data_IF_301485303508
#
_entry.id   IF_301485303508
#
_cell.length_a   1.000
_cell.length_b   1.000
_cell.length_c   1.000
_cell.angle_alpha   90.00
_cell.angle_beta   90.00
_cell.angle_gamma   90.00
#
_symmetry.space_group_name_H-M   'P 1'
#
loop_
_entity.id
_entity.type
_entity.pdbx_description
1 polymer ?
#
# COMPACT_ATOMS: atom_id res chain seq x y z
N UNK A 1 22.29 -27.50 -24.97
CA UNK A 1 22.29 -27.12 -24.26
C UNK A 1 20.27 -27.05 -23.48
N UNK A 2 20.13 -27.46 -23.17
CA UNK A 2 18.43 -26.92 -23.03
C UNK A 2 18.24 -26.33 -22.54
N UNK A 3 17.07 -25.64 -22.18
CA UNK A 3 16.25 -24.51 -21.29
C UNK A 3 16.26 -24.85 -20.19
N UNK A 4 16.83 -24.90 -19.02
CA UNK A 4 16.64 -25.09 -18.01
C UNK A 4 15.17 -24.69 -17.59
N UNK A 5 14.29 -26.09 -16.90
CA UNK A 5 13.00 -25.49 -16.50
C UNK A 5 12.83 -24.62 -15.61
N UNK A 6 11.74 -23.48 -15.62
CA UNK A 6 11.84 -22.29 -14.91
C UNK A 6 11.23 -22.26 -13.85
N UNK A 7 12.68 -22.30 -12.52
CA UNK A 7 12.11 -22.82 -11.50
C UNK A 7 11.71 -21.76 -10.45
N UNK A 8 10.68 -20.66 -11.33
CA UNK A 8 10.03 -19.58 -10.56
C UNK A 8 8.14 -20.04 -10.74
N UNK A 9 8.13 -20.51 -11.71
CA UNK A 9 6.25 -20.97 -11.45
C UNK A 9 5.55 -21.71 -10.23
N UNK A 10 6.22 -22.99 -9.67
CA UNK A 10 5.82 -24.02 -8.99
C UNK A 10 5.78 -22.88 -8.22
N UNK A 11 6.94 -22.54 -7.54
CA UNK A 11 6.78 -22.37 -6.37
C UNK A 11 6.27 -20.99 -6.05
N UNK A 12 6.25 -20.06 -6.48
CA UNK A 12 5.33 -18.81 -6.32
C UNK A 12 3.84 -19.26 -6.56
N UNK A 13 3.59 -20.40 -7.31
CA UNK A 13 2.36 -20.97 -7.30
C UNK A 13 1.75 -21.37 -5.93
N UNK A 14 3.26 -22.23 -5.26
CA UNK A 14 2.51 -22.96 -3.90
C UNK A 14 2.84 -21.55 -2.75
N UNK A 15 3.11 -20.61 -3.15
CA UNK A 15 3.10 -19.36 -1.92
C UNK A 15 1.78 -18.43 -1.95
N UNK A 16 1.56 -18.63 -3.50
CA UNK A 16 -0.11 -17.96 -3.20
C UNK A 16 -0.98 -18.98 -2.86
N UNK A 17 -1.00 -20.23 -2.89
CA UNK A 17 -1.81 -21.40 -2.86
C UNK A 17 -1.68 -21.47 -1.26
N UNK A 18 -0.80 -21.22 -0.88
CA UNK A 18 -0.28 -21.24 0.86
C UNK A 18 -1.24 -19.74 1.64
N UNK A 19 -0.72 -18.77 0.82
CA UNK A 19 -1.51 -17.58 1.60
C UNK A 19 -3.24 -17.41 1.70
N UNK A 20 -3.63 -17.99 0.44
CA UNK A 20 -4.64 -17.84 -0.11
C UNK A 20 -5.50 -19.19 0.99
N UNK A 21 -4.77 -20.51 1.31
CA UNK A 21 -5.48 -21.33 2.33
C UNK A 21 -5.35 -20.75 3.62
N UNK A 22 -4.55 -19.90 3.87
CA UNK A 22 -4.29 -19.45 5.55
C UNK A 22 -5.77 -18.19 5.78
N UNK A 23 -6.47 -17.50 5.15
CA UNK A 23 -7.59 -16.98 5.15
C UNK A 23 -8.60 -17.77 5.16
N UNK A 24 -8.77 -18.96 5.03
CA UNK A 24 -9.76 -19.56 5.91
C UNK A 24 -11.25 -19.61 4.84
N UNK A 25 -11.31 -18.23 3.95
CA UNK A 25 -12.26 -18.35 3.09
C UNK A 25 -12.11 -19.04 1.38
N UNK A 26 -13.20 -19.47 1.02
CA UNK A 26 -12.78 -19.34 -0.50
C UNK A 26 -12.80 -18.58 -1.88
N UNK A 27 -12.56 -16.77 -1.03
CA UNK A 27 -12.16 -15.71 -1.96
C UNK A 27 -11.20 -14.97 -1.67
N UNK A 28 -9.97 -15.75 -0.92
CA UNK A 28 -8.70 -15.31 -0.03
C UNK A 28 -8.24 -14.56 -1.39
N UNK A 29 -7.99 -13.25 -1.17
CA UNK A 29 -6.96 -12.90 -2.87
C UNK A 29 -5.82 -12.39 -1.80
N UNK A 30 -5.15 -11.91 -2.64
CA UNK A 30 -3.24 -11.41 -2.81
C UNK A 30 -3.25 -10.18 -3.34
N UNK A 31 -2.54 -9.36 -3.12
CA UNK A 31 -2.04 -8.09 -3.26
C UNK A 31 -0.35 -8.41 -4.29
N UNK A 32 -0.40 -8.02 -5.16
CA UNK A 32 1.18 -8.38 -5.86
C UNK A 32 1.78 -7.15 -5.96
N UNK A 33 3.29 -6.69 -5.75
CA UNK A 33 3.69 -5.91 -5.72
C UNK A 33 5.24 -6.27 -6.52
N UNK A 34 5.72 -5.36 -7.60
CA UNK A 34 6.69 -5.14 -8.29
C UNK A 34 7.45 -4.56 -7.52
N UNK A 35 8.88 -4.71 -7.48
CA UNK A 35 9.87 -4.10 -6.56
C UNK A 35 10.95 -4.17 -7.11
N UNK A 36 11.66 -2.91 -7.68
CA UNK A 36 13.40 -3.02 -8.54
C UNK A 36 14.07 -3.21 -7.47
N UNK A 37 14.59 -4.04 -7.93
CA UNK A 37 16.44 -4.61 -6.46
C UNK A 37 17.67 -4.82 -8.01
N UNK A 38 18.48 -4.06 -7.42
CA UNK A 38 19.86 -4.04 -8.28
C UNK A 38 20.55 -2.74 -8.60
N UNK A 39 21.82 -2.60 -8.04
CA UNK A 39 22.71 -1.79 -8.66
C UNK A 39 22.73 -0.70 -9.46
N UNK A 40 21.85 0.35 -8.67
CA UNK A 40 22.02 1.62 -9.45
C UNK A 40 23.32 2.38 -8.38
N UNK A 41 24.02 2.94 -9.29
CA UNK A 41 24.95 3.68 -8.41
C UNK A 41 23.77 5.10 -7.92
N UNK A 42 23.59 5.41 -6.82
CA UNK A 42 23.00 6.30 -5.98
C UNK A 42 21.89 5.95 -5.51
N UNK A 43 21.92 5.82 -4.36
CA UNK A 43 20.71 5.53 -3.16
C UNK A 43 19.78 4.93 -3.61
N UNK A 44 19.04 4.07 -2.43
CA UNK A 44 17.69 3.91 -2.45
C UNK A 44 16.44 5.06 -2.42
N UNK A 45 16.52 5.97 -3.88
CA UNK A 45 15.00 6.52 -3.72
C UNK A 45 14.04 6.27 -4.35
N UNK A 46 12.90 6.49 -4.00
CA UNK A 46 12.11 6.18 -4.72
C UNK A 46 11.92 6.42 -6.30
N UNK A 47 12.19 5.46 -7.36
CA UNK A 47 11.91 5.34 -8.49
C UNK A 47 10.31 5.09 -8.89
N UNK A 48 9.82 5.99 -9.96
CA UNK A 48 8.37 5.80 -10.62
C UNK A 48 8.67 4.32 -11.36
N UNK A 49 8.13 3.92 -10.62
CA UNK A 49 8.27 2.64 -11.15
C UNK A 49 7.50 1.25 -10.49
N UNK A 50 7.24 1.25 -9.30
CA UNK A 50 6.72 0.51 -7.72
C UNK A 50 5.28 0.25 -8.81
N UNK A 51 5.21 -1.21 -9.42
CA UNK A 51 3.63 -1.61 -9.55
C UNK A 51 2.80 -2.83 -8.76
N UNK A 52 1.75 -1.91 -8.64
CA UNK A 52 0.61 -2.73 -6.92
C UNK A 52 -0.37 -3.12 -8.06
N UNK A 53 -0.96 -4.62 -7.79
CA UNK A 53 -2.03 -5.32 -8.65
C UNK A 53 -2.49 -6.09 -7.24
N UNK A 54 -3.67 -5.07 -7.02
CA UNK A 54 -4.84 -5.42 -5.58
C UNK A 54 -5.67 -6.17 -6.24
N UNK A 55 -6.13 -7.27 -4.96
CA UNK A 55 -7.14 -8.02 -5.10
C UNK A 55 -7.23 -8.95 -6.41
N UNK A 56 -5.92 -9.85 -6.44
CA UNK A 56 -5.93 -11.29 -7.28
C UNK A 56 -6.29 -12.30 -6.57
N UNK A 57 -7.68 -12.88 -6.82
CA UNK A 57 -8.12 -14.06 -6.67
C UNK A 57 -7.62 -15.14 -7.23
N UNK A 58 -6.65 -16.28 -6.93
CA UNK A 58 -6.58 -17.92 -7.30
C UNK A 58 -5.16 -17.51 -7.54
N UNK A 59 -4.27 -18.65 -7.68
CA UNK A 59 -2.67 -18.50 -8.12
C UNK A 59 -2.87 -18.41 -9.63
N UNK A 60 -3.44 -18.90 -10.67
CA UNK A 60 -3.13 -18.91 -11.95
C UNK A 60 -3.49 -17.04 -12.53
N UNK A 61 -4.50 -16.54 -11.92
CA UNK A 61 -4.46 -15.04 -12.28
C UNK A 61 -3.33 -14.05 -11.47
N UNK A 62 -2.99 -15.10 -10.09
CA UNK A 62 -1.90 -14.51 -9.74
C UNK A 62 -0.43 -14.39 -10.62
N UNK A 63 -0.21 -15.49 -11.18
CA UNK A 63 0.68 -15.63 -11.71
C UNK A 63 0.81 -14.86 -13.30
N UNK A 64 -0.47 -14.82 -13.84
CA UNK A 64 -0.99 -14.31 -15.04
C UNK A 64 -0.50 -12.41 -15.01
N UNK A 65 -0.90 -12.19 -13.70
CA UNK A 65 -0.78 -10.71 -13.14
C UNK A 65 0.83 -10.26 -13.56
N UNK A 66 1.48 -11.50 -12.74
CA UNK A 66 3.29 -11.43 -12.81
C UNK A 66 3.12 -11.14 -14.11
N UNK A 67 3.42 -12.39 -15.13
CA UNK A 67 3.63 -12.77 -16.28
C UNK A 67 3.47 -11.35 -17.47
N UNK A 68 2.37 -10.75 -17.36
CA UNK A 68 1.88 -9.51 -17.85
C UNK A 68 2.62 -8.42 -17.94
N UNK A 69 3.36 -8.30 -16.32
CA UNK A 69 3.76 -7.28 -15.71
C UNK A 69 5.45 -7.20 -16.51
N UNK A 70 6.01 -8.45 -16.35
CA UNK A 70 7.12 -8.45 -16.71
C UNK A 70 7.10 -8.57 -18.10
N UNK A 71 6.56 -8.85 -18.88
CA UNK A 71 6.17 -8.90 -20.25
C UNK A 71 6.61 -7.41 -20.71
N UNK A 72 5.95 -6.37 -19.74
CA UNK A 72 5.71 -5.01 -20.30
C UNK A 72 7.31 -4.43 -19.66
N UNK A 73 7.80 -5.08 -18.29
CA UNK A 73 9.46 -4.31 -18.19
C UNK A 73 9.87 -4.54 -19.10
N UNK A 74 10.21 -5.90 -19.97
CA UNK A 74 11.25 -6.45 -20.57
C UNK A 74 11.15 -5.17 -22.03
N UNK A 75 9.85 -5.03 -22.56
CA UNK A 75 10.06 -4.01 -23.58
C UNK A 75 11.03 -3.04 -23.43
N UNK A 76 10.47 -2.28 -22.19
CA UNK A 76 10.72 -0.68 -22.26
C UNK A 76 12.36 -1.09 -21.54
N UNK A 77 13.36 -2.30 -21.79
CA UNK A 77 14.70 -2.60 -21.98
C UNK A 77 15.29 -1.83 -20.71
N UNK A 78 14.63 -2.26 -19.32
CA UNK A 78 14.97 -1.83 -18.00
C UNK A 78 16.44 -3.25 -17.76
N UNK A 79 17.69 -2.27 -17.04
CA UNK A 79 18.17 -3.51 -17.49
C UNK A 79 18.27 -3.93 -16.09
N UNK A 80 17.66 -3.13 -14.83
CA UNK A 80 17.49 -3.73 -13.65
C UNK A 80 16.73 -5.34 -13.49
N UNK A 81 17.07 -5.48 -12.31
CA UNK A 81 16.47 -6.99 -11.82
C UNK A 81 15.02 -6.33 -10.95
N UNK A 82 13.84 -7.38 -10.81
CA UNK A 82 12.41 -7.14 -10.08
C UNK A 82 12.56 -8.04 -9.57
N UNK A 83 12.35 -8.37 -8.00
CA UNK A 83 11.65 -8.99 -6.92
C UNK A 83 9.69 -8.77 -7.24
N UNK A 84 9.06 -9.66 -7.20
CA UNK A 84 7.57 -9.75 -6.81
C UNK A 84 7.65 -10.03 -5.59
N UNK A 85 6.57 -9.30 -5.06
CA UNK A 85 6.34 -9.78 -3.49
C UNK A 85 4.83 -9.93 -3.71
N UNK A 86 4.08 -10.82 -3.06
CA UNK A 86 2.93 -11.77 -2.99
C UNK A 86 2.44 -11.23 -1.61
N UNK A 87 1.48 -11.08 -0.83
CA UNK A 87 0.88 -10.63 0.22
C UNK A 87 -0.72 -10.80 0.21
N UNK A 88 -1.41 -11.34 1.55
CA UNK A 88 -2.63 -11.13 1.80
C UNK A 88 -2.94 -9.57 1.48
N UNK A 89 -4.43 -9.87 0.58
CA UNK A 89 -5.23 -8.67 0.36
C UNK A 89 -5.84 -8.63 2.07
N UNK A 90 -5.85 -7.13 2.19
CA UNK A 90 -6.72 -6.68 3.52
C UNK A 90 -7.57 -5.91 2.68
N UNK A 91 -8.45 -6.71 2.36
CA UNK A 91 -10.53 -5.92 2.47
C UNK A 91 -10.48 -4.66 3.88
N UNK A 92 -10.05 -3.77 3.19
CA UNK A 92 -9.87 -2.97 4.40
C UNK A 92 -11.25 -1.98 4.48
N UNK A 93 -11.59 -1.46 5.67
CA UNK A 93 -12.49 -0.56 6.05
C UNK A 93 -12.20 1.19 5.87
N UNK A 94 -10.83 1.55 6.18
CA UNK A 94 -9.98 2.67 5.51
C UNK A 94 -8.31 2.38 5.42
N UNK A 95 -8.25 3.13 4.18
CA UNK A 95 -6.91 2.98 4.20
C UNK A 95 -5.98 4.39 4.05
N UNK A 96 -4.47 4.23 4.57
CA UNK A 96 -3.78 5.50 4.72
C UNK A 96 -2.60 5.55 3.77
N UNK A 97 -2.43 6.66 3.75
CA UNK A 97 -0.58 6.80 3.64
C UNK A 97 -0.19 7.68 4.71
N UNK A 98 0.81 7.48 5.29
CA UNK A 98 1.80 8.28 6.53
C UNK A 98 3.19 8.30 5.44
N UNK A 99 3.40 9.86 6.12
CA UNK A 99 4.59 10.10 5.94
C UNK A 99 4.99 10.83 7.40
N UNK A 100 6.21 10.16 7.86
CA UNK A 100 6.31 10.01 9.36
C UNK A 100 7.48 11.48 9.32
N UNK A 101 7.54 11.55 8.14
CA UNK A 101 8.21 13.45 7.82
C UNK A 101 7.19 14.12 7.13
N UNK A 102 6.71 15.06 7.18
CA UNK A 102 6.10 15.72 6.07
C UNK A 102 7.19 16.98 5.26
N UNK A 103 6.98 17.17 4.37
CA UNK A 103 7.32 17.89 3.60
C UNK A 103 7.21 19.51 3.48
N UNK A 104 7.92 20.81 3.92
CA UNK A 104 7.58 22.05 3.94
C UNK A 104 8.28 22.69 4.98
N UNK A 105 8.18 23.83 4.84
CA UNK A 105 8.31 24.76 5.73
C UNK A 105 7.26 24.81 6.87
N UNK A 106 7.48 24.13 7.98
CA UNK A 106 6.59 23.93 9.10
C UNK A 106 7.42 24.62 10.24
N UNK A 107 6.78 25.07 11.39
CA UNK A 107 7.83 25.75 12.38
C UNK A 107 7.91 24.30 13.63
N UNK A 108 6.91 23.18 13.12
CA UNK A 108 7.73 22.27 13.92
C UNK A 108 7.36 21.00 12.90
N UNK A 109 8.43 19.94 13.64
CA UNK A 109 8.26 18.37 13.02
C UNK A 109 7.19 18.01 12.80
N UNK A 110 6.59 17.78 12.11
CA UNK A 110 5.47 16.69 11.58
C UNK A 110 5.01 15.94 10.51
N UNK A 111 4.67 14.65 11.23
CA UNK A 111 3.78 13.76 10.27
C UNK A 111 2.80 14.45 8.97
N UNK A 112 2.79 13.53 7.87
CA UNK A 112 1.73 13.50 7.43
C UNK A 112 0.65 12.18 7.10
N UNK A 113 -0.62 12.65 7.44
CA UNK A 113 -1.30 11.45 7.18
C UNK A 113 -2.71 11.71 6.17
N UNK A 114 -2.46 10.91 5.39
CA UNK A 114 -3.53 11.10 4.10
C UNK A 114 -4.40 9.53 4.49
N UNK A 115 -5.87 9.45 5.18
CA UNK A 115 -6.60 8.71 5.07
C UNK A 115 -7.76 8.59 4.56
N UNK A 116 -8.77 7.69 3.49
CA UNK A 116 -9.72 6.89 3.15
C UNK A 116 -10.64 6.01 3.21
N UNK A 117 -11.84 6.17 2.81
CA UNK A 117 -12.82 5.25 2.68
C UNK A 117 -12.30 3.69 1.90
N UNK A 118 -12.49 2.69 2.23
CA UNK A 118 -12.04 1.70 1.61
C UNK A 118 -10.47 1.37 0.88
N UNK A 119 -10.52 0.55 0.36
CA UNK A 119 -8.96 -0.15 -0.51
C UNK A 119 -8.24 1.53 -0.70
N UNK A 120 -7.18 0.94 -0.79
CA UNK A 120 -6.48 2.04 -1.33
C UNK A 120 -5.90 0.98 -2.81
N UNK A 121 -5.78 2.34 -3.82
CA UNK A 121 -4.81 2.09 -5.12
C UNK A 121 -3.83 2.38 -4.57
N UNK A 122 -2.76 1.79 -4.89
CA UNK A 122 -0.68 1.84 -4.82
C UNK A 122 -0.65 2.92 -5.42
N UNK A 123 -0.05 3.60 -5.00
CA UNK A 123 0.44 5.27 -5.01
C UNK A 123 -0.04 6.54 -4.58
N UNK A 124 0.54 7.08 -5.08
CA UNK A 124 0.66 8.49 -4.04
C UNK A 124 -1.32 8.68 -3.84
N UNK A 125 -2.20 8.70 -4.80
CA UNK A 125 -3.17 9.10 -4.24
C UNK A 125 -4.21 7.89 -4.31
N UNK A 126 -5.13 8.18 -3.36
CA UNK A 126 -6.36 6.90 -3.22
C UNK A 126 -7.09 7.34 -4.17
N UNK A 127 -7.84 6.37 -4.89
CA UNK A 127 -9.38 6.79 -5.84
C UNK A 127 -9.83 7.39 -4.85
N UNK A 128 -9.92 8.74 -5.26
CA UNK A 128 -11.01 9.84 -4.65
C UNK A 128 -9.75 11.13 -3.82
N UNK A 129 -11.35 11.60 -2.80
CA UNK A 129 -10.56 12.83 -1.72
C UNK A 129 -10.40 11.84 -0.63
N UNK A 130 -9.41 12.22 0.45
CA UNK A 130 -8.99 11.36 1.27
C UNK A 130 -8.54 13.20 2.47
N UNK A 131 -8.95 12.29 3.58
CA UNK A 131 -8.95 13.41 4.87
C UNK A 131 -7.25 13.18 4.76
N UNK A 132 -6.63 14.51 5.37
CA UNK A 132 -5.42 14.66 5.28
C UNK A 132 -5.44 15.58 6.98
N UNK A 133 -4.25 14.90 7.98
CA UNK A 133 -3.92 15.28 8.83
C UNK A 133 -2.67 15.65 8.74
N UNK A 134 -1.57 16.63 9.54
CA UNK A 134 -0.80 17.14 10.01
C UNK A 134 -0.61 16.69 11.79
N UNK A 135 -0.04 16.09 12.17
CA UNK A 135 0.79 15.67 13.22
C UNK A 135 2.03 15.69 13.71
N UNK A 136 1.71 16.47 14.65
CA UNK A 136 3.22 17.03 15.43
C UNK A 136 3.75 15.76 16.14
N UNK A 137 5.43 15.41 15.43
CA UNK A 137 5.43 14.20 16.03
C UNK A 137 6.43 14.03 17.60
N UNK A 138 6.29 15.29 18.65
CA UNK A 138 6.94 14.93 19.38
C UNK A 138 5.89 14.28 20.75
N UNK A 139 4.70 15.03 20.56
CA UNK A 139 3.47 14.48 21.48
C UNK A 139 2.40 13.81 20.43
N UNK A 140 2.60 13.69 19.18
CA UNK A 140 1.32 13.31 18.59
C UNK A 140 -0.35 14.21 19.32
N UNK A 141 0.20 15.39 19.12
CA UNK A 141 -0.96 16.36 18.64
C UNK A 141 -1.47 16.41 17.32
N UNK A 142 -2.29 16.90 16.64
CA UNK A 142 -3.12 16.95 15.45
C UNK A 142 -3.36 18.48 15.73
N UNK A 143 -2.36 18.92 14.41
CA UNK A 143 -2.12 20.52 14.75
C UNK A 143 -3.43 20.29 13.63
N UNK A 144 -3.46 20.06 12.15
CA UNK A 144 -4.19 20.32 11.05
C UNK A 144 -5.28 18.94 11.15
N UNK A 145 -6.10 19.27 10.53
CA UNK A 145 -7.05 18.12 10.22
C UNK A 145 -8.34 18.85 9.04
N UNK A 146 -8.10 18.20 7.66
CA UNK A 146 -9.00 18.81 6.43
C UNK A 146 -9.73 17.61 6.34
N UNK A 147 -11.13 17.63 6.23
CA UNK A 147 -11.63 16.19 5.85
C UNK A 147 -12.31 16.47 4.15
N UNK A 148 -12.20 15.79 3.30
CA UNK A 148 -12.44 16.19 2.33
C UNK A 148 -13.44 15.50 1.66
N UNK A 149 -14.19 15.96 0.77
CA UNK A 149 -15.52 15.41 0.70
C UNK A 149 -15.40 14.05 -0.54
N UNK A 150 -15.69 13.13 0.51
CA UNK A 150 -15.35 11.93 -0.23
C UNK A 150 -16.60 11.01 -1.16
N UNK A 151 -16.39 11.09 -1.99
CA UNK A 151 -17.73 10.68 -3.06
C UNK A 151 -18.04 9.08 -2.91
N UNK A 152 -16.76 8.49 -2.91
CA UNK A 152 -16.93 7.17 -3.15
C UNK A 152 -15.71 7.10 -2.80
N UNK A 153 -15.95 5.35 -2.94
CA UNK A 153 -14.60 4.20 -1.86
C UNK A 153 -14.33 3.09 -3.03
N UNK A 154 -13.12 2.37 -2.83
CA UNK A 154 -13.00 1.20 -3.60
C UNK A 154 -13.28 0.30 -2.74
N UNK A 155 -14.27 -1.13 -3.14
CA UNK A 155 -14.57 -2.04 -2.00
C UNK A 155 -14.07 -3.54 -2.78
N UNK A 156 -13.72 -4.35 -2.35
CA UNK A 156 -13.27 -5.82 -3.17
C UNK A 156 -15.07 -6.74 -3.09
N UNK A 157 -15.11 -7.09 -4.68
CA UNK A 157 -16.01 -7.79 -5.01
C UNK A 157 -15.72 -9.34 -5.89
N UNK A 158 -16.26 -10.12 -6.12
CA UNK A 158 -16.13 -11.23 -6.60
C UNK A 158 -15.07 -10.86 -8.11
N UNK A 159 -15.26 -9.99 -8.80
CA UNK A 159 -14.59 -9.82 -9.78
C UNK A 159 -13.34 -8.55 -9.91
N UNK A 160 -13.20 -8.44 -8.95
CA UNK A 160 -12.03 -7.31 -8.44
C UNK A 160 -12.87 -6.32 -7.44
N UNK A 161 -11.59 -5.13 -7.63
CA UNK A 161 -12.30 -3.40 -6.97
C UNK A 161 -12.79 -2.87 -7.89
N UNK A 162 -14.45 -2.84 -7.18
CA UNK A 162 -14.89 -2.00 -7.48
C UNK A 162 -15.39 -0.69 -6.77
N UNK A 163 -15.50 0.72 -7.54
CA UNK A 163 -16.14 1.78 -7.16
C UNK A 163 -17.39 1.97 -6.89
N UNK A 164 -17.60 2.14 -5.34
CA UNK A 164 -19.16 2.09 -5.00
C UNK A 164 -19.03 3.89 -4.35
N UNK A 165 -20.57 4.63 -4.56
CA UNK A 165 -20.70 5.47 -3.66
C UNK A 165 -20.63 5.55 -2.78
N UNK A 166 -20.04 6.76 -1.80
CA UNK A 166 -19.97 6.68 0.10
C UNK A 166 -21.44 7.41 0.09
N UNK A 167 -22.12 6.48 1.44
CA UNK A 167 -23.50 7.29 2.12
C UNK A 167 -23.14 8.93 2.06
N UNK A 168 -23.52 9.49 2.06
CA UNK A 168 -23.85 11.17 2.25
C UNK A 168 -23.77 11.12 3.57
N UNK A 169 -24.01 10.63 4.44
CA UNK A 169 -23.57 10.84 5.93
C UNK A 169 -22.32 10.88 6.35
N UNK A 170 -20.93 10.25 5.25
CA UNK A 170 -19.79 9.61 5.30
C UNK A 170 -18.81 10.66 4.88
N UNK A 171 -20.01 11.48 3.71
CA UNK A 171 -18.39 12.56 2.86
C UNK A 171 -17.86 13.61 3.29
N UNK A 172 -18.34 13.80 4.32
CA UNK A 172 -17.65 14.89 5.22
C UNK A 172 -17.26 14.99 6.70
N UNK A 173 -17.55 13.14 6.94
CA UNK A 173 -16.92 12.82 7.97
C UNK A 173 -15.35 12.24 8.11
N UNK A 174 -14.70 12.13 9.21
CA UNK A 174 -13.65 11.98 9.35
C UNK A 174 -13.36 10.08 9.24
N UNK A 175 -12.83 9.75 8.23
CA UNK A 175 -12.74 7.95 7.70
C UNK A 175 -11.64 7.34 9.03
N UNK A 176 -11.18 7.81 10.02
CA UNK A 176 -10.66 6.75 10.87
C UNK A 176 -10.71 8.18 12.22
N UNK A 177 -11.34 7.46 13.49
CA UNK A 177 -11.42 8.31 14.41
C UNK A 177 -9.74 8.68 15.01
N UNK A 178 -9.37 9.82 15.37
CA UNK A 178 -7.63 10.83 15.91
C UNK A 178 -7.14 9.81 16.17
N UNK A 179 -7.62 8.34 17.86
CA UNK A 179 -6.64 7.67 18.29
C UNK A 179 -5.88 6.93 17.14
N UNK A 180 -6.52 6.22 15.88
CA UNK A 180 -6.37 5.82 15.11
C UNK A 180 -4.99 6.32 14.09
N UNK A 181 -5.39 8.07 13.70
CA UNK A 181 -4.46 8.48 13.42
C UNK A 181 -3.42 8.82 14.20
N UNK A 182 -3.28 9.17 15.51
CA UNK A 182 -1.68 8.86 16.32
C UNK A 182 -1.25 7.45 16.12
N UNK A 183 -2.28 6.36 16.40
CA UNK A 183 -1.54 5.16 16.44
C UNK A 183 -0.89 4.89 14.68
N UNK A 184 -0.83 5.34 13.92
CA UNK A 184 -0.62 5.19 12.51
C UNK A 184 0.79 6.03 12.70
N UNK A 185 0.78 7.24 13.14
CA UNK A 185 2.14 8.03 13.19
C UNK A 185 2.97 7.35 14.53
N UNK A 186 2.47 6.96 15.62
CA UNK A 186 3.71 5.91 16.07
C UNK A 186 4.68 4.46 15.56
N UNK A 187 3.53 4.16 14.33
CA UNK A 187 4.02 3.09 14.06
C UNK A 187 4.82 3.46 13.02
N UNK A 188 4.87 4.61 12.03
CA UNK A 188 5.54 5.60 11.48
C UNK A 188 6.82 6.26 12.09
N UNK A 189 6.66 6.56 13.06
CA UNK A 189 7.92 6.96 14.37
C UNK A 189 9.00 5.57 14.43
N UNK A 190 8.33 4.27 14.78
CA UNK A 190 8.84 3.76 15.39
C UNK A 190 9.96 2.87 13.87
N UNK A 191 9.27 3.02 13.02
CA UNK A 191 9.76 2.43 11.67
C UNK A 191 10.90 3.38 11.06
N UNK A 192 10.71 4.62 11.11
CA UNK A 192 12.13 5.81 11.06
C UNK A 192 13.01 5.30 11.74
N UNK A 193 12.54 5.33 13.00
CA UNK A 193 13.90 4.45 13.70
C UNK A 193 14.53 3.57 13.79
N UNK A 194 13.91 2.57 13.22
CA UNK A 194 14.37 1.54 12.47
C UNK A 194 15.27 1.16 11.19
N UNK A 195 14.42 2.37 10.00
CA UNK A 195 15.58 2.49 9.45
C UNK A 195 16.46 4.18 9.49
N UNK A 196 16.92 4.52 10.09
CA UNK A 196 17.54 5.45 10.50
C UNK A 196 17.30 6.46 9.76
N UNK A 197 15.84 6.88 9.19
CA UNK A 197 14.98 7.54 8.03
C UNK A 197 14.03 8.09 7.73
N UNK A 198 13.62 9.11 7.27
CA UNK A 198 12.00 9.62 7.53
C UNK A 198 11.45 8.23 6.52
N UNK A 199 10.18 7.53 6.65
CA UNK A 199 9.84 6.64 6.28
C UNK A 199 8.14 7.15 5.15
N UNK A 200 7.78 6.32 4.26
CA UNK A 200 6.74 6.54 3.95
C UNK A 200 6.13 5.19 4.43
N UNK A 201 4.55 5.18 4.21
CA UNK A 201 4.49 4.22 4.50
C UNK A 201 2.78 4.19 4.31
N UNK A 202 2.42 2.73 3.34
CA UNK A 202 0.98 2.33 2.72
C UNK A 202 0.35 1.38 4.30
N UNK A 203 -0.76 1.74 4.70
CA UNK A 203 -1.32 1.62 5.68
C UNK A 203 -3.14 0.82 5.36
N UNK A 204 -3.13 -0.44 5.78
CA UNK A 204 -4.78 -0.54 5.84
C UNK A 204 -5.10 -1.16 7.39
N UNK A 205 -6.90 -0.42 7.67
CA UNK A 205 -7.33 -0.59 8.58
C UNK A 205 -8.09 -1.23 8.53
N UNK A 206 -8.73 -2.49 9.48
CA UNK A 206 -9.59 -3.36 8.42
C UNK A 206 -9.49 -3.92 10.39
N UNK A 207 -11.43 -4.04 10.76
CA UNK A 207 -12.05 -4.24 12.03
C UNK A 207 -11.36 -4.28 13.33
N UNK A 208 -10.54 -2.54 13.57
CA UNK A 208 -9.93 -2.29 14.59
C UNK A 208 -8.13 -2.97 14.93
N UNK A 209 -7.76 -3.32 13.59
CA UNK A 209 -6.37 -3.75 13.50
C UNK A 209 -5.95 -2.77 12.20
N UNK A 210 -4.43 -2.28 12.34
CA UNK A 210 -3.51 -1.60 11.53
C UNK A 210 -2.73 -2.93 10.57
N UNK A 211 -2.40 -2.64 9.57
CA UNK A 211 -1.77 -3.54 8.93
C UNK A 211 -1.11 -2.71 8.10
N UNK A 212 0.56 -3.01 7.81
CA UNK A 212 1.54 -2.26 7.24
C UNK A 212 1.58 -2.85 6.09
N UNK A 213 1.20 -2.36 4.64
CA UNK A 213 1.48 -2.77 3.36
C UNK A 213 2.72 -2.94 2.53
N UNK A 214 3.02 -1.76 3.03
CA UNK A 214 4.50 -1.03 2.50
C UNK A 214 5.19 -0.20 3.17
N UNK A 215 5.95 -0.13 3.28
CA UNK A 215 7.23 0.91 4.12
C UNK A 215 8.45 0.52 3.86
N UNK A 216 8.78 1.98 3.18
CA UNK A 216 10.34 2.69 2.46
C UNK A 216 10.40 3.71 3.36
N UNK A 217 11.96 3.65 3.33
CA UNK A 217 12.30 4.90 3.12
C UNK A 217 12.15 6.67 2.25
N UNK A 218 11.58 7.25 3.13
CA UNK A 218 11.39 8.52 2.03
C UNK A 218 12.50 9.28 1.75
N UNK A 219 12.74 9.64 0.38
CA UNK A 219 13.62 10.15 -0.53
C UNK A 219 13.61 11.71 0.04
#
# INVERSE_FOLDING_TARGET
>A
MAPSPAPCGEHFLEGVRELTRRGGTRDAAVDIRAVPFGSAPGGAGWREGSWVSRHIIGADDALAVVREHLSRSRRCRSTGRTAVVVEEFIAADASAHVHSRARGRFEEAVALVRAAHGVAVGGVDPVGAADTYLVRRTDLNILVEWFADKYRQLVPTPAGLAERPLPEALRDRPCLPERRIRDMVRIGLVAEAVMGRPVRMELAWKNGVVYVLWCEAAG
#
